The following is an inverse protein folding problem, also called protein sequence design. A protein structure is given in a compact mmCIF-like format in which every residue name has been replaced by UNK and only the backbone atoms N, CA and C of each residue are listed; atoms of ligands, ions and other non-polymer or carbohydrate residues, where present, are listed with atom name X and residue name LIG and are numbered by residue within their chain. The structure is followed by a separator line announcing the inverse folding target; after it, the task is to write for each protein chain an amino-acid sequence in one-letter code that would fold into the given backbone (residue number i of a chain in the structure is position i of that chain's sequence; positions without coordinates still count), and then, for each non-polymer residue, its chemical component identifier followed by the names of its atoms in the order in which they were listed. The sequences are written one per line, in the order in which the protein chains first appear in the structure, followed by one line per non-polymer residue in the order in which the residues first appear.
data_IF_747161697736
#
_entry.id   IF_747161697736
#
_cell.length_a   1.000
_cell.length_b   1.000
_cell.length_c   1.000
_cell.angle_alpha   90.00
_cell.angle_beta   90.00
_cell.angle_gamma   90.00
#
_symmetry.space_group_name_H-M   'P 1'
#
loop_
_entity.id
_entity.type
_entity.pdbx_description
1 polymer ?
#
# COMPACT_ATOMS: atom_id res chain seq x y z
N UNK A 1 2.54 -14.21 56.30
CA UNK A 1 1.95 -15.02 55.29
C UNK A 1 0.54 -15.09 54.81
N UNK A 2 0.46 -14.49 53.87
CA UNK A 2 -1.50 -14.40 53.30
C UNK A 2 -1.49 -15.07 52.66
N UNK A 3 -2.55 -15.92 52.27
CA UNK A 3 -2.68 -16.93 51.71
C UNK A 3 -3.75 -16.09 49.95
N UNK A 4 -3.32 -17.00 49.18
CA UNK A 4 -3.85 -16.04 48.06
C UNK A 4 -5.15 -16.94 47.09
N UNK A 5 -6.06 -16.20 47.19
CA UNK A 5 -7.79 -16.79 47.22
C UNK A 5 -8.10 -17.59 46.10
N UNK A 6 -8.78 -18.66 45.49
CA UNK A 6 -8.91 -19.30 44.24
C UNK A 6 -9.23 -18.50 43.15
N UNK A 7 -9.26 -17.48 43.03
CA UNK A 7 -9.98 -16.87 42.19
C UNK A 7 -9.47 -16.70 40.36
N UNK A 8 -8.12 -17.64 40.13
CA UNK A 8 -7.21 -17.57 38.94
C UNK A 8 -7.24 -18.08 38.12
N UNK A 9 -8.50 -18.33 37.74
CA UNK A 9 -9.23 -19.33 36.44
C UNK A 9 -9.48 -18.44 35.43
N UNK A 10 -10.06 -17.50 35.07
CA UNK A 10 -10.72 -16.58 34.29
C UNK A 10 -9.82 -15.78 33.21
N UNK A 11 -8.64 -15.48 33.37
CA UNK A 11 -7.80 -14.41 32.51
C UNK A 11 -6.74 -15.22 31.72
N UNK A 12 -7.54 -15.98 30.76
CA UNK A 12 -6.69 -17.04 30.25
C UNK A 12 -6.91 -16.93 28.23
N UNK A 13 -8.47 -15.89 28.40
CA UNK A 13 -8.78 -15.91 26.76
C UNK A 13 -9.20 -14.60 26.18
N UNK A 14 -9.37 -13.70 26.90
CA UNK A 14 -9.55 -12.66 26.28
C UNK A 14 -8.46 -11.15 26.58
N UNK A 15 -7.19 -11.41 25.76
CA UNK A 15 -6.34 -10.37 25.01
C UNK A 15 -5.74 -11.16 23.97
N UNK A 16 -5.83 -11.69 23.23
CA UNK A 16 -6.01 -11.98 21.55
C UNK A 16 -6.46 -11.14 20.77
N UNK A 17 -8.09 -11.31 20.93
CA UNK A 17 -9.14 -10.97 20.47
C UNK A 17 -9.39 -9.52 19.90
N UNK A 18 -9.31 -8.87 21.46
CA UNK A 18 -9.22 -7.34 21.70
C UNK A 18 -8.20 -6.42 21.33
N UNK A 19 -6.84 -6.91 20.91
CA UNK A 19 -6.03 -6.31 20.04
C UNK A 19 -6.02 -6.10 18.07
N UNK A 20 -6.60 -7.01 18.12
CA UNK A 20 -6.79 -7.65 16.72
C UNK A 20 -8.30 -6.28 16.27
N UNK A 21 -8.87 -6.10 17.24
CA UNK A 21 -10.23 -4.68 17.40
C UNK A 21 -9.83 -3.44 17.24
N UNK A 22 -8.89 -3.10 17.87
CA UNK A 22 -7.98 -1.61 18.02
C UNK A 22 -7.18 -1.36 16.73
N UNK A 23 -6.79 -2.18 16.22
CA UNK A 23 -6.12 -2.26 14.58
C UNK A 23 -6.80 -2.62 13.71
N UNK A 24 -8.35 -3.09 13.54
CA UNK A 24 -8.86 -3.80 12.19
C UNK A 24 -9.19 -2.66 11.64
N UNK A 25 -9.20 -2.95 10.58
CA UNK A 25 -9.39 -2.59 9.21
C UNK A 25 -9.33 -1.36 8.85
N UNK A 26 -7.92 -0.72 9.09
CA UNK A 26 -7.29 0.33 7.91
C UNK A 26 -8.20 -0.50 6.54
N UNK A 27 -8.81 0.29 6.35
CA UNK A 27 -9.55 0.36 4.64
C UNK A 27 -8.76 0.69 3.65
N UNK A 28 -7.77 -0.51 3.52
CA UNK A 28 -7.06 -0.43 2.05
C UNK A 28 -7.71 -0.48 0.85
N UNK A 29 -9.32 -0.21 0.78
CA UNK A 29 -9.98 -0.22 -0.23
C UNK A 29 -10.70 1.07 -0.39
N UNK A 30 -9.71 2.27 -0.12
CA UNK A 30 -10.80 3.20 -0.52
C UNK A 30 -10.71 3.83 -1.80
N UNK A 31 -11.43 2.82 -2.39
CA UNK A 31 -11.70 3.38 -4.31
C UNK A 31 -11.71 4.67 -4.71
N UNK A 32 -11.07 5.31 -5.43
CA UNK A 32 -11.15 6.44 -5.63
C UNK A 32 -12.64 6.39 -6.79
N UNK A 33 -13.75 6.69 -6.12
CA UNK A 33 -15.04 7.27 -6.86
C UNK A 33 -14.63 8.59 -7.71
N UNK A 34 -15.21 7.64 -8.87
CA UNK A 34 -14.20 8.42 -10.08
C UNK A 34 -12.79 8.61 -11.02
N UNK A 35 -12.39 7.84 -10.84
CA UNK A 35 -11.04 7.45 -11.57
C UNK A 35 -11.75 7.63 -12.92
N UNK A 36 -11.59 8.78 -14.24
CA UNK A 36 -11.66 8.92 -15.27
C UNK A 36 -10.52 9.47 -16.19
N UNK A 37 -10.76 8.48 -17.38
CA UNK A 37 -9.33 9.03 -18.24
C UNK A 37 -10.64 9.89 -19.49
N UNK A 38 -10.15 11.15 -20.35
CA UNK A 38 -10.79 11.40 -21.19
C UNK A 38 -12.09 11.96 -20.98
N UNK A 39 -12.34 11.99 -19.94
CA UNK A 39 -14.20 12.52 -19.05
C UNK A 39 -14.93 10.60 -19.10
N UNK A 40 -14.58 9.52 -19.28
CA UNK A 40 -15.00 8.34 -19.14
C UNK A 40 -14.36 7.45 -18.02
N UNK A 41 -15.64 7.19 -17.38
CA UNK A 41 -15.11 6.55 -16.09
C UNK A 41 -14.33 5.05 -16.58
N UNK A 42 -13.38 4.77 -15.71
CA UNK A 42 -12.13 3.55 -15.54
C UNK A 42 -13.41 2.12 -15.48
N UNK A 43 -13.38 1.14 -15.85
CA UNK A 43 -13.99 0.17 -15.22
C UNK A 43 -12.92 -0.79 -14.27
N UNK A 44 -13.34 -1.73 -13.75
CA UNK A 44 -12.84 -2.73 -13.05
C UNK A 44 -11.82 -3.40 -13.89
N UNK A 45 -11.77 -4.10 -14.95
CA UNK A 45 -11.09 -4.50 -16.11
C UNK A 45 -10.31 -3.78 -16.61
N UNK A 46 -10.29 -2.38 -16.92
CA UNK A 46 -8.98 -1.60 -17.44
C UNK A 46 -8.25 -1.49 -16.03
N UNK A 47 -8.41 -1.19 -14.51
CA UNK A 47 -8.15 -1.13 -13.49
C UNK A 47 -6.84 -2.47 -12.79
N UNK A 48 -7.61 -3.45 -13.91
CA UNK A 48 -6.77 -4.58 -13.28
C UNK A 48 -6.09 -4.91 -14.44
N UNK A 49 -6.36 -4.39 -15.97
CA UNK A 49 -5.45 -4.63 -16.80
C UNK A 49 -4.29 -3.25 -16.97
N UNK A 50 -4.39 -2.16 -16.36
CA UNK A 50 -3.68 -1.78 -16.11
C UNK A 50 -2.65 -1.69 -14.99
N UNK A 51 -3.21 -2.31 -13.72
CA UNK A 51 -1.97 -3.33 -12.80
C UNK A 51 -1.29 -3.87 -13.43
N UNK A 52 -1.52 -5.51 -14.23
CA UNK A 52 -0.84 -5.97 -14.81
C UNK A 52 0.26 -5.84 -15.49
N UNK A 53 0.01 -4.79 -16.69
CA UNK A 53 0.81 -3.88 -17.23
C UNK A 53 1.82 -2.96 -16.77
N UNK A 54 1.37 -2.47 -15.21
CA UNK A 54 2.87 -2.17 -14.25
C UNK A 54 3.58 -2.97 -13.76
N UNK A 55 2.98 -4.00 -13.58
CA UNK A 55 3.95 -5.00 -13.26
C UNK A 55 4.96 -5.33 -14.37
N UNK A 56 4.14 -5.61 -15.37
CA UNK A 56 5.08 -6.51 -16.78
C UNK A 56 6.09 -5.27 -17.92
N UNK A 57 5.28 -3.94 -17.68
CA UNK A 57 6.53 -2.92 -18.30
C UNK A 57 7.11 -1.80 -17.48
N UNK A 58 6.84 -1.08 -16.32
CA UNK A 58 6.75 -0.25 -15.44
C UNK A 58 7.70 -0.73 -14.39
N UNK A 59 7.00 -1.93 -13.81
CA UNK A 59 7.77 -1.94 -12.37
C UNK A 59 9.47 -2.74 -12.22
N UNK A 60 9.64 -2.72 -13.60
CA UNK A 60 11.29 -2.99 -13.84
C UNK A 60 11.94 -1.60 -13.64
N UNK A 61 11.71 -0.66 -13.69
CA UNK A 61 12.60 0.59 -13.69
C UNK A 61 11.93 1.32 -12.32
N UNK A 62 10.39 1.23 -12.16
CA UNK A 62 10.20 2.42 -11.35
C UNK A 62 9.55 1.67 -9.73
N UNK A 63 10.00 0.54 -9.86
CA UNK A 63 9.93 -0.51 -8.37
C UNK A 63 8.02 -1.12 -8.41
N UNK A 64 7.97 -2.57 -7.86
CA UNK A 64 6.87 -2.75 -7.87
C UNK A 64 6.20 -2.11 -6.95
N UNK A 65 6.11 -1.54 -5.97
CA UNK A 65 5.92 -0.52 -5.26
C UNK A 65 5.77 1.32 -5.25
N UNK A 66 6.04 1.39 -6.86
CA UNK A 66 6.22 2.82 -7.46
C UNK A 66 7.29 4.09 -6.26
N UNK A 67 8.12 3.06 -6.17
CA UNK A 67 8.96 3.57 -4.91
C UNK A 67 10.28 4.80 -6.51
N UNK A 68 10.11 4.21 -7.25
CA UNK A 68 11.43 4.67 -8.63
C UNK A 68 12.93 4.08 -7.57
N UNK A 69 13.90 4.56 -8.50
CA UNK A 69 15.17 4.42 -8.39
C UNK A 69 15.92 5.18 -7.34
N UNK A 70 16.59 4.77 -6.14
CA UNK A 70 17.20 5.55 -5.32
C UNK A 70 17.92 7.06 -5.86
N UNK A 71 17.81 7.87 -5.04
CA UNK A 71 18.56 9.12 -5.37
C UNK A 71 17.90 9.83 -6.82
N UNK A 72 16.75 9.36 -7.46
CA UNK A 72 16.14 9.14 -8.61
C UNK A 72 16.70 11.36 -9.20
N UNK A 73 16.27 11.91 -8.14
CA UNK A 73 16.76 13.79 -8.24
C UNK A 73 18.01 14.00 -8.81
N UNK A 74 18.94 12.87 -8.57
CA UNK A 74 20.21 13.18 -9.11
C UNK A 74 20.51 12.35 -10.06
N UNK A 75 21.57 13.06 -11.05
CA UNK A 75 22.08 12.72 -12.60
C UNK A 75 23.11 11.57 -12.36
N UNK A 76 22.67 9.82 -12.96
CA UNK A 76 23.89 9.50 -13.20
C UNK A 76 24.85 9.70 -13.66
N UNK A 77 25.82 8.89 -13.42
CA UNK A 77 27.59 8.76 -14.04
C UNK A 77 27.35 9.11 -15.99
N UNK A 78 26.34 8.26 -16.20
CA UNK A 78 25.97 8.50 -18.04
C UNK A 78 25.25 10.03 -18.37
N UNK A 79 25.00 10.67 -17.58
CA UNK A 79 24.27 11.80 -16.78
C UNK A 79 22.70 11.61 -17.30
N UNK A 80 22.37 10.29 -17.58
CA UNK A 80 20.63 10.34 -17.76
C UNK A 80 19.94 10.58 -16.12
N UNK A 81 18.73 10.76 -16.25
CA UNK A 81 18.02 10.82 -15.21
C UNK A 81 17.42 9.30 -14.50
N UNK A 82 17.76 8.59 -13.02
CA UNK A 82 17.17 7.58 -12.57
C UNK A 82 15.32 7.62 -13.02
N UNK A 83 14.87 6.39 -12.66
CA UNK A 83 13.30 6.50 -13.14
C UNK A 83 13.02 7.03 -11.46
N UNK A 84 11.69 7.47 -11.72
CA UNK A 84 11.18 8.28 -10.56
C UNK A 84 10.11 8.20 -9.88
N UNK A 85 9.80 8.22 -8.63
CA UNK A 85 8.77 7.46 -8.12
C UNK A 85 7.08 7.77 -8.17
N UNK A 86 6.17 7.03 -9.03
CA UNK A 86 5.10 7.10 -9.13
C UNK A 86 4.07 7.43 -8.07
N UNK A 87 2.77 8.22 -8.18
CA UNK A 87 2.08 8.50 -6.96
C UNK A 87 0.53 8.72 -8.20
N UNK A 88 -0.36 8.85 -6.95
CA UNK A 88 -1.80 8.95 -7.54
C UNK A 88 -2.23 10.00 -7.98
N UNK A 89 -1.42 11.24 -7.67
CA UNK A 89 -1.83 12.25 -8.23
C UNK A 89 -2.21 12.13 -9.75
N UNK A 90 -1.08 11.54 -10.46
CA UNK A 90 -0.91 11.70 -11.87
C UNK A 90 0.13 12.49 -12.31
N UNK A 91 0.37 13.71 -11.51
CA UNK A 91 1.14 14.54 -11.87
C UNK A 91 2.60 14.02 -12.12
N UNK A 92 3.83 13.83 -12.84
CA UNK A 92 5.04 13.25 -12.42
C UNK A 92 5.74 14.10 -11.82
N UNK A 93 6.62 14.62 -11.41
CA UNK A 93 7.88 15.15 -10.68
C UNK A 93 8.04 16.36 -11.27
#
# INVERSE_FOLDING_TARGET
MSAVSPGSMVTGLMAGVGMALLFGVMDASAKPENLTFLEKPLTPEQIALGKDDYVEFCASCHGSNLEGQKNWKRRLDTGRMPAPPHDASGHTW
#
